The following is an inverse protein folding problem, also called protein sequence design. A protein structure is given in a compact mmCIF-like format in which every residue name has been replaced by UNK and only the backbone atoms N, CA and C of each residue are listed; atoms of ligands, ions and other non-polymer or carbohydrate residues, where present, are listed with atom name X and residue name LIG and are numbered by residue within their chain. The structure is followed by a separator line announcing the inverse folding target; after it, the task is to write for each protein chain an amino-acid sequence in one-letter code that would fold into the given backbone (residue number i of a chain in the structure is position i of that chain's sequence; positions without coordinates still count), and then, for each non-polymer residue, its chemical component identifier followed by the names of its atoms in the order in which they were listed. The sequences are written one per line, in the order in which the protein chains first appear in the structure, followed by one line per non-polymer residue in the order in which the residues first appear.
data_IF_175485718024
#
_entry.id   IF_175485718024
#
_cell.length_a   1.000
_cell.length_b   1.000
_cell.length_c   1.000
_cell.angle_alpha   90.00
_cell.angle_beta   90.00
_cell.angle_gamma   90.00
#
_symmetry.space_group_name_H-M   'P 1'
#
loop_
_entity.id
_entity.type
_entity.pdbx_description
1 polymer ?
#
# COMPACT_ATOMS: atom_id res chain seq x y z
N UNK A 1 -17.14 14.74 13.78
CA UNK A 1 -16.94 15.45 14.54
C UNK A 1 -18.19 16.62 14.44
N UNK A 2 -18.63 17.84 15.05
CA UNK A 2 -19.36 18.31 14.74
C UNK A 2 -19.18 20.10 14.34
N UNK A 3 -19.45 19.61 12.88
CA UNK A 3 -18.89 21.08 12.43
C UNK A 3 -19.93 22.30 11.93
N UNK A 4 -21.39 21.87 12.36
CA UNK A 4 -22.57 22.82 12.17
C UNK A 4 -22.41 23.39 13.18
N UNK A 5 -22.44 22.99 14.33
CA UNK A 5 -22.80 23.51 16.05
C UNK A 5 -21.54 24.51 16.09
N UNK A 6 -20.04 23.93 15.98
CA UNK A 6 -18.96 24.37 16.29
C UNK A 6 -18.02 25.64 16.46
N UNK A 7 -18.28 25.83 14.63
CA UNK A 7 -17.21 26.13 14.31
C UNK A 7 -18.12 27.30 12.90
N UNK A 8 -17.73 28.78 13.05
CA UNK A 8 -18.55 29.46 12.32
C UNK A 8 -17.67 29.47 11.04
N UNK A 9 -18.68 30.25 9.85
CA UNK A 9 -17.61 29.81 8.52
C UNK A 9 -16.07 30.25 8.28
N UNK A 10 -16.16 31.34 9.47
CA UNK A 10 -14.20 31.91 9.14
C UNK A 10 -13.41 31.26 9.81
N UNK A 11 -13.41 29.92 10.87
CA UNK A 11 -13.17 29.18 11.00
C UNK A 11 -12.80 27.72 9.91
N UNK A 12 -13.69 27.04 9.42
CA UNK A 12 -13.96 25.99 8.66
C UNK A 12 -13.33 26.52 7.56
N UNK A 13 -13.38 28.13 6.93
CA UNK A 13 -12.85 28.50 5.45
C UNK A 13 -11.71 28.58 5.78
N UNK A 14 -11.10 29.45 6.79
CA UNK A 14 -9.93 29.70 7.09
C UNK A 14 -8.97 28.40 7.22
N UNK A 15 -9.26 26.92 8.06
CA UNK A 15 -8.57 25.87 8.17
C UNK A 15 -8.08 24.96 6.70
N UNK A 16 -9.38 25.50 6.14
CA UNK A 16 -9.59 24.67 4.52
C UNK A 16 -8.83 25.19 4.00
N UNK A 17 -8.89 26.36 3.66
CA UNK A 17 -7.81 27.31 2.39
C UNK A 17 -5.83 27.51 3.27
N UNK A 18 -5.47 26.98 4.32
CA UNK A 18 -4.58 26.54 4.79
C UNK A 18 -4.04 25.46 4.90
N UNK A 19 -2.68 25.64 4.23
CA UNK A 19 -2.01 24.36 4.39
C UNK A 19 -1.50 24.10 3.08
N UNK A 20 -0.69 22.71 2.59
CA UNK A 20 -0.08 22.26 1.36
C UNK A 20 -0.82 21.78 0.62
N UNK A 21 -2.01 21.71 0.67
CA UNK A 21 -2.56 21.03 -0.22
C UNK A 21 -2.55 19.30 -0.44
N UNK A 22 -2.92 18.60 -1.42
CA UNK A 22 -3.86 17.71 -1.58
C UNK A 22 -2.26 17.08 -2.41
N UNK A 23 -0.95 17.37 -2.82
CA UNK A 23 -0.25 17.01 -3.54
C UNK A 23 0.59 15.96 -2.72
N UNK A 24 0.79 15.93 -1.87
CA UNK A 24 1.58 14.77 -1.08
C UNK A 24 0.72 13.35 -0.92
N UNK A 25 -0.59 13.80 -0.93
CA UNK A 25 -1.27 12.75 -1.39
C UNK A 25 -1.44 11.72 -2.84
N UNK A 26 -1.48 12.68 -3.67
CA UNK A 26 -0.89 12.50 -4.98
C UNK A 26 0.02 12.02 -5.40
N UNK A 27 1.24 12.33 -4.84
CA UNK A 27 2.65 11.52 -4.08
C UNK A 27 3.01 10.37 -3.85
N UNK A 28 2.37 9.96 -3.24
CA UNK A 28 1.59 8.89 -2.36
C UNK A 28 1.28 8.22 -2.85
N UNK A 29 -0.03 8.23 -3.85
CA UNK A 29 -0.58 7.22 -4.81
C UNK A 29 0.50 7.24 -5.52
N UNK A 30 0.94 7.57 -6.62
CA UNK A 30 2.14 7.56 -7.47
C UNK A 30 3.14 6.46 -6.80
N UNK A 31 3.40 6.55 -5.37
CA UNK A 31 4.62 5.38 -4.70
C UNK A 31 4.07 4.46 -4.57
N UNK A 32 2.63 4.06 -4.50
CA UNK A 32 2.03 2.90 -4.01
C UNK A 32 1.79 2.26 -5.59
N UNK A 33 1.38 2.84 -6.61
CA UNK A 33 1.60 2.32 -7.97
C UNK A 33 2.62 1.95 -8.36
N UNK A 34 3.78 2.35 -7.97
CA UNK A 34 5.06 1.97 -8.38
C UNK A 34 5.56 0.67 -7.23
N UNK A 35 5.27 0.65 -6.24
CA UNK A 35 5.63 -0.74 -5.10
C UNK A 35 4.56 -1.71 -5.95
N UNK A 36 3.03 -1.32 -6.59
CA UNK A 36 2.43 -2.42 -7.02
C UNK A 36 3.12 -3.08 -8.26
N UNK A 37 3.76 -2.19 -8.81
CA UNK A 37 4.08 -3.07 -10.40
C UNK A 37 5.75 -3.51 -10.07
N UNK A 38 6.90 -3.45 -9.17
CA UNK A 38 8.00 -4.00 -8.59
C UNK A 38 7.34 -4.74 -8.08
N UNK A 39 6.23 -5.01 -7.08
CA UNK A 39 6.11 -6.45 -6.67
C UNK A 39 5.63 -7.38 -7.90
N UNK A 40 4.92 -7.12 -8.86
CA UNK A 40 4.56 -7.71 -10.01
C UNK A 40 5.41 -8.50 -10.80
N UNK A 41 6.43 -7.41 -11.16
CA UNK A 41 7.72 -7.65 -11.77
C UNK A 41 8.51 -8.57 -11.05
N UNK A 42 8.43 -8.48 -9.77
CA UNK A 42 9.30 -9.44 -8.94
C UNK A 42 8.80 -10.93 -8.82
N UNK A 43 7.50 -11.10 -8.56
CA UNK A 43 6.40 -12.01 -8.72
C UNK A 43 7.00 -12.84 -10.35
N UNK A 44 6.72 -11.89 -11.67
CA UNK A 44 7.28 -12.64 -12.82
C UNK A 44 8.80 -12.98 -13.20
N UNK A 45 9.59 -12.62 -12.32
CA UNK A 45 11.21 -12.85 -11.65
C UNK A 45 11.11 -13.84 -11.29
N UNK A 46 10.49 -13.94 -10.61
CA UNK A 46 10.06 -15.47 -9.64
C UNK A 46 10.14 -16.81 -10.56
N UNK A 47 8.58 -16.46 -11.39
CA UNK A 47 8.23 -17.52 -12.36
C UNK A 47 9.16 -17.52 -14.08
N UNK A 48 10.03 -16.94 -13.81
CA UNK A 48 11.27 -16.88 -15.05
C UNK A 48 12.35 -17.85 -14.80
N UNK A 49 12.94 -17.36 -13.11
CA UNK A 49 13.67 -18.68 -12.34
C UNK A 49 13.54 -19.73 -12.39
N UNK A 50 12.07 -20.14 -12.15
CA UNK A 50 11.72 -21.32 -11.96
C UNK A 50 11.94 -22.24 -13.17
N UNK A 51 11.04 -21.03 -14.37
CA UNK A 51 11.34 -21.74 -15.65
C UNK A 51 12.26 -22.02 -16.42
N UNK A 52 13.45 -21.45 -16.10
CA UNK A 52 14.76 -21.60 -16.58
C UNK A 52 15.54 -22.61 -15.93
N UNK A 53 15.41 -22.69 -14.46
CA UNK A 53 15.67 -23.82 -13.50
C UNK A 53 14.82 -24.79 -14.14
N UNK A 54 13.82 -25.47 -14.27
CA UNK A 54 13.12 -26.36 -14.66
C UNK A 54 13.59 -26.94 -16.28
N UNK A 55 13.62 -25.47 -16.87
CA UNK A 55 14.17 -26.02 -18.44
C UNK A 55 16.01 -26.87 -18.39
N UNK A 56 16.71 -26.90 -17.34
CA UNK A 56 17.97 -27.26 -16.89
C UNK A 56 18.00 -28.61 -16.38
N UNK A 57 16.70 -29.42 -16.90
CA UNK A 57 16.95 -30.75 -16.26
C UNK A 57 16.74 -30.90 -14.87
N UNK A 58 16.28 -29.60 -14.15
CA UNK A 58 16.07 -29.72 -12.28
C UNK A 58 15.14 -30.34 -11.97
N UNK A 59 14.75 -31.61 -11.76
CA UNK A 59 13.68 -32.19 -12.11
C UNK A 59 13.96 -33.06 -10.28
N UNK A 60 14.63 -33.28 -9.39
CA UNK A 60 14.84 -34.12 -8.32
C UNK A 60 13.86 -33.81 -7.55
N UNK A 61 13.29 -34.42 -6.26
CA UNK A 61 12.79 -34.58 -5.34
C UNK A 61 12.95 -33.32 -4.23
N UNK A 62 14.15 -32.92 -4.28
CA UNK A 62 15.10 -31.49 -3.84
C UNK A 62 14.10 -30.21 -3.96
N UNK A 63 14.47 -30.49 -5.91
CA UNK A 63 13.68 -29.28 -6.60
C UNK A 63 11.94 -29.23 -6.50
N UNK A 64 11.36 -30.23 -6.43
CA UNK A 64 10.13 -30.11 -6.53
C UNK A 64 9.68 -29.56 -4.96
N UNK A 65 10.61 -29.76 -4.01
CA UNK A 65 10.34 -29.36 -2.21
C UNK A 65 10.29 -27.91 -2.62
N UNK A 66 11.69 -27.52 -3.25
CA UNK A 66 11.95 -25.97 -3.38
C UNK A 66 10.79 -24.87 -4.40
N UNK A 67 9.94 -25.83 -5.37
CA UNK A 67 9.26 -25.09 -5.87
C UNK A 67 7.91 -25.31 -5.22
N UNK A 68 7.14 -26.23 -4.40
CA UNK A 68 6.11 -26.01 -3.60
C UNK A 68 6.36 -25.27 -2.63
N UNK A 69 7.55 -24.90 -2.20
CA UNK A 69 7.77 -24.37 -0.65
C UNK A 69 7.66 -22.62 -1.76
N UNK A 70 8.32 -22.36 -2.81
CA UNK A 70 8.64 -20.94 -3.64
C UNK A 70 6.68 -20.52 -4.25
N UNK A 71 6.53 -21.26 -4.37
CA UNK A 71 4.54 -21.07 -4.87
C UNK A 71 3.66 -20.13 -3.47
N UNK A 72 3.81 -20.38 -2.55
CA UNK A 72 3.12 -19.16 -1.63
C UNK A 72 3.50 -17.86 -1.38
N UNK A 73 4.90 -17.76 -1.82
CA UNK A 73 5.58 -16.63 -1.60
C UNK A 73 5.44 -15.41 -3.48
N UNK A 74 5.25 -16.50 -4.31
CA UNK A 74 5.18 -15.59 -4.98
C UNK A 74 3.21 -15.49 -5.20
N UNK A 75 2.56 -16.15 -4.62
CA UNK A 75 1.41 -15.67 -4.77
C UNK A 75 1.28 -14.45 -3.57
N UNK A 76 1.71 -14.88 -2.68
CA UNK A 76 2.08 -13.59 -1.62
C UNK A 76 2.49 -12.07 -2.20
N UNK A 77 3.40 -11.96 -3.21
CA UNK A 77 3.53 -11.02 -3.66
C UNK A 77 2.95 -10.27 -4.78
N UNK A 78 1.92 -11.11 -5.38
CA UNK A 78 0.65 -10.74 -6.38
C UNK A 78 -0.68 -10.29 -5.88
N UNK A 79 -0.59 -10.81 -4.38
CA UNK A 79 -1.57 -10.75 -3.75
C UNK A 79 -1.13 -8.88 -2.67
N UNK A 80 -0.17 -9.23 -2.55
CA UNK A 80 0.60 -7.74 -1.53
C UNK A 80 0.75 -6.65 -3.15
N UNK A 81 1.08 -6.96 -4.25
CA UNK A 81 1.05 -5.79 -5.63
C UNK A 81 -0.10 -5.54 -5.69
N UNK A 82 -1.07 -6.12 -5.64
CA UNK A 82 -2.92 -5.94 -6.08
C UNK A 82 -2.81 -4.93 -4.58
N UNK A 83 -2.90 -5.15 -3.57
CA UNK A 83 -3.44 -4.40 -2.42
C UNK A 83 -2.40 -2.85 -2.54
N UNK A 84 -1.15 -3.24 -2.76
CA UNK A 84 -0.85 -1.89 -2.80
C UNK A 84 -1.02 -0.95 -3.90
N UNK A 85 -1.76 -1.18 -4.99
CA UNK A 85 -2.34 -0.87 -6.38
C UNK A 85 -3.83 0.00 -5.71
N UNK A 86 -4.69 -1.11 -5.14
CA UNK A 86 -5.80 -0.93 -4.13
C UNK A 86 -5.44 0.76 -3.10
N UNK A 87 -4.39 0.43 -2.77
CA UNK A 87 -3.91 1.82 -1.78
C UNK A 87 -3.77 3.04 -2.70
N UNK A 88 -2.97 3.27 -3.57
CA UNK A 88 -3.04 3.93 -4.58
C UNK A 88 -4.32 4.57 -4.73
N UNK A 89 -4.98 3.62 -5.45
CA UNK A 89 -6.55 4.22 -5.37
C UNK A 89 -6.81 5.01 -3.96
N UNK A 90 -6.84 4.35 -2.85
CA UNK A 90 -7.31 5.12 -2.15
C UNK A 90 -6.72 6.51 -1.29
N UNK A 91 -5.58 6.82 -1.34
CA UNK A 91 -4.84 7.69 -1.69
C UNK A 91 -5.10 8.82 -2.33
N UNK A 92 -5.37 8.46 -3.84
CA UNK A 92 -6.27 9.25 -4.66
C UNK A 92 -6.73 9.61 -4.10
N UNK A 93 -8.22 8.97 -3.85
CA UNK A 93 -9.50 9.00 -3.56
C UNK A 93 -9.76 10.35 -2.01
N UNK A 94 -8.57 10.29 -1.27
CA UNK A 94 -8.39 11.07 0.03
C UNK A 94 -8.28 12.23 -0.53
N UNK A 95 -7.03 12.43 -1.77
CA UNK A 95 -6.41 13.83 -2.36
C UNK A 95 -8.25 14.12 -3.12
N UNK A 96 -8.85 13.53 -3.69
CA UNK A 96 -10.04 14.17 -4.09
C UNK A 96 -11.00 14.67 -3.18
N UNK A 97 -11.63 13.86 -1.88
CA UNK A 97 -11.99 14.19 -0.93
C UNK A 97 -11.76 15.60 -0.47
N UNK A 98 -10.41 16.03 0.04
CA UNK A 98 -9.83 17.70 0.16
C UNK A 98 -10.04 18.35 -0.88
N UNK A 99 -10.13 17.74 -2.41
CA UNK A 99 -10.45 19.03 -3.68
C UNK A 99 -11.23 19.59 -3.55
N UNK A 100 -12.15 18.74 -3.33
CA UNK A 100 -14.10 18.67 -3.55
C UNK A 100 -14.22 19.56 -2.32
N UNK A 101 -13.89 19.14 -0.91
CA UNK A 101 -14.37 20.13 0.25
C UNK A 101 -13.62 21.75 -0.06
N UNK A 102 -12.37 21.61 -0.56
CA UNK A 102 -11.72 22.86 -0.71
C UNK A 102 -12.72 23.66 -1.77
N UNK A 103 -13.24 23.18 -2.64
CA UNK A 103 -13.75 23.78 -3.86
C UNK A 103 -15.55 24.12 -3.37
N UNK A 104 -16.08 23.30 -2.47
CA UNK A 104 -17.37 23.53 -1.78
C UNK A 104 -17.26 24.60 -0.76
N UNK A 105 -16.01 25.09 0.07
CA UNK A 105 -16.38 25.39 1.11
C UNK A 105 -16.02 26.91 0.52
N UNK A 106 -17.10 27.84 0.91
CA UNK A 106 -16.84 29.22 0.89
C UNK A 106 -15.34 29.68 0.90
N UNK A 107 -15.22 31.00 0.23
CA UNK A 107 -13.35 31.46 0.29
C UNK A 107 -13.37 32.51 1.48
N UNK A 108 -12.42 32.60 2.63
CA UNK A 108 -12.56 33.14 3.63
C UNK A 108 -12.87 34.64 3.54
N UNK A 109 -12.54 35.53 2.33
CA UNK A 109 -12.69 36.74 2.08
C UNK A 109 -14.07 37.09 1.44
N UNK A 110 -14.57 36.11 1.18
CA UNK A 110 -16.13 36.38 0.61
C UNK A 110 -17.17 36.37 2.48
N UNK A 111 -16.45 35.27 3.15
CA UNK A 111 -17.10 35.52 4.95
C UNK A 111 -17.00 36.84 5.41
N UNK A 112 -15.45 37.46 5.48
CA UNK A 112 -15.14 38.98 5.31
C UNK A 112 -16.03 39.84 4.88
N UNK A 113 -16.03 40.13 3.75
CA UNK A 113 -16.65 41.19 3.09
C UNK A 113 -18.61 40.78 3.60
N UNK A 114 -19.00 40.20 3.83
CA UNK A 114 -20.44 39.88 4.25
C UNK A 114 -20.24 40.65 5.77
N UNK A 115 -19.31 40.20 6.97
CA UNK A 115 -19.29 41.03 8.20
C UNK A 115 -18.88 42.13 7.97
N UNK A 116 -18.27 42.73 7.01
CA UNK A 116 -17.69 44.62 6.88
C UNK A 116 -19.17 44.51 6.29
N UNK A 117 -19.81 44.08 5.44
CA UNK A 117 -21.32 44.79 4.83
C UNK A 117 -21.85 44.89 6.07
N UNK A 118 -22.43 43.83 6.89
CA UNK A 118 -23.32 44.07 8.23
C UNK A 118 -22.82 45.70 9.85
N UNK A 119 -21.35 45.03 9.25
CA UNK A 119 -21.12 46.18 10.27
C UNK A 119 -21.30 47.94 9.78
N UNK A 120 -21.04 48.05 8.64
CA UNK A 120 -21.88 49.20 7.50
C UNK A 120 -22.90 49.55 7.78
N UNK A 121 -23.85 48.40 7.37
CA UNK A 121 -25.34 48.31 7.46
C UNK A 121 -26.03 48.73 9.03
N UNK A 122 -25.46 48.30 9.93
CA UNK A 122 -26.02 48.57 11.62
C UNK A 122 -25.61 49.93 11.51
N UNK A 123 -24.34 50.51 11.47
CA UNK A 123 -23.29 51.70 11.31
C UNK A 123 -24.60 53.18 10.67
N UNK A 124 -25.01 52.56 9.82
CA UNK A 124 -25.75 53.77 9.28
C UNK A 124 -27.24 53.57 9.30
N UNK A 125 -27.87 52.59 10.21
CA UNK A 125 -29.13 52.07 10.79
C UNK A 125 -30.22 53.05 11.60
N UNK A 126 -29.69 54.71 11.86
CA UNK A 126 -29.68 55.66 12.54
C UNK A 126 -32.24 55.79 12.65
N UNK A 127 -32.24 55.65 11.59
CA UNK A 127 -33.74 55.24 10.91
C UNK A 127 -34.53 53.65 10.84
N UNK A 128 -33.89 52.87 11.05
CA UNK A 128 -34.10 51.27 10.84
C UNK A 128 -34.74 50.98 9.38
N UNK A 129 -33.82 52.03 8.77
CA UNK A 129 -34.50 51.31 7.32
C UNK A 129 -33.26 50.40 6.36
N UNK A 130 -32.07 50.34 7.00
CA UNK A 130 -31.29 48.85 6.67
C UNK A 130 -31.93 48.16 7.08
N UNK A 131 -33.03 47.88 8.24
CA UNK A 131 -33.12 46.81 9.25
C UNK A 131 -33.38 45.37 8.02
N UNK A 132 -33.98 45.39 7.12
CA UNK A 132 -34.39 44.74 5.74
C UNK A 132 -32.80 43.80 4.85
N UNK A 133 -32.07 45.02 5.16
CA UNK A 133 -30.88 44.90 4.62
C UNK A 133 -29.84 43.59 5.17
N UNK A 134 -30.11 44.17 6.91
CA UNK A 134 -29.30 43.67 7.67
C UNK A 134 -29.30 42.29 7.72
N UNK A 135 -31.02 41.92 7.91
CA UNK A 135 -31.51 40.46 7.94
C UNK A 135 -30.76 39.51 6.77
N UNK A 136 -31.30 40.40 5.46
CA UNK A 136 -30.62 39.58 4.58
C UNK A 136 -28.76 39.67 4.79
N UNK A 137 -28.28 40.09 4.85
CA UNK A 137 -26.72 39.94 5.57
C UNK A 137 -26.57 38.99 6.22
N UNK A 138 -27.48 38.85 7.53
CA UNK A 138 -27.35 37.60 8.71
C UNK A 138 -27.85 36.32 7.70
N UNK A 139 -28.88 36.37 6.62
CA UNK A 139 -29.21 35.22 6.02
C UNK A 139 -28.34 34.30 5.05
N UNK A 140 -27.63 35.17 4.72
CA UNK A 140 -26.27 35.10 3.40
C UNK A 140 -25.41 34.70 4.11
N UNK A 141 -25.03 35.07 5.59
CA UNK A 141 -24.15 34.62 6.59
C UNK A 141 -24.36 33.20 6.97
N UNK A 142 -25.27 32.69 7.59
CA UNK A 142 -26.20 31.77 7.79
C UNK A 142 -26.33 30.64 6.50
N UNK A 143 -26.38 31.13 5.68
CA UNK A 143 -26.01 30.26 4.38
C UNK A 143 -24.71 29.46 3.96
N UNK A 144 -23.78 30.39 4.23
CA UNK A 144 -22.11 30.30 4.14
C UNK A 144 -22.21 29.00 4.90
N UNK A 145 -22.13 29.39 6.27
CA UNK A 145 -22.13 28.38 7.96
C UNK A 145 -23.08 27.30 7.24
N UNK A 146 -23.81 26.67 7.09
CA UNK A 146 -24.55 26.47 6.51
C UNK A 146 -23.71 25.02 5.08
N UNK A 147 -23.29 25.88 4.19
CA UNK A 147 -22.51 24.79 3.31
C UNK A 147 -21.03 24.77 3.38
N UNK A 148 -20.05 25.47 4.63
CA UNK A 148 -18.60 25.29 5.11
C UNK A 148 -19.06 23.78 5.99
N UNK A 149 -20.22 23.88 6.71
CA UNK A 149 -20.79 22.76 7.91
C UNK A 149 -20.73 21.65 6.98
N UNK A 150 -21.90 21.97 5.75
CA UNK A 150 -21.87 20.81 4.60
C UNK A 150 -20.78 20.20 4.08
N UNK A 151 -20.17 20.95 3.56
CA UNK A 151 -18.94 20.72 2.92
C UNK A 151 -17.92 19.64 4.14
N UNK A 152 -17.54 20.22 5.59
CA UNK A 152 -16.59 19.51 6.32
C UNK A 152 -17.26 18.28 6.53
N UNK A 153 -18.64 17.64 6.09
CA UNK A 153 -19.53 16.86 6.76
C UNK A 153 -18.70 15.42 5.57
N UNK A 154 -19.61 15.94 4.65
CA UNK A 154 -18.83 15.09 3.17
C UNK A 154 -17.56 14.87 3.16
N UNK A 155 -16.68 16.00 3.61
CA UNK A 155 -15.13 15.84 3.54
C UNK A 155 -14.85 14.96 3.99
N UNK A 156 -15.57 14.41 5.73
CA UNK A 156 -14.90 14.00 6.82
C UNK A 156 -15.40 12.12 6.38
N UNK A 157 -16.85 12.14 5.70
CA UNK A 157 -17.67 10.81 5.50
C UNK A 157 -16.68 10.30 4.20
N UNK A 158 -16.31 10.69 3.23
CA UNK A 158 -15.31 10.78 2.10
C UNK A 158 -13.95 10.08 2.34
N UNK A 159 -13.00 10.83 3.35
CA UNK A 159 -11.77 10.84 4.12
C UNK A 159 -11.98 9.42 4.77
N UNK A 160 -12.89 9.06 5.66
CA UNK A 160 -13.33 7.99 6.81
C UNK A 160 -13.49 6.56 5.71
N UNK A 161 -13.99 6.71 4.37
CA UNK A 161 -13.70 5.95 3.38
C UNK A 161 -12.62 5.49 2.61
N UNK A 162 -12.17 6.70 2.10
CA UNK A 162 -10.82 6.56 1.59
C UNK A 162 -9.64 6.28 2.07
N UNK A 163 -10.01 6.27 3.87
CA UNK A 163 -8.73 5.55 4.77
C UNK A 163 -9.25 4.32 5.51
N UNK A 164 -10.03 3.61 5.02
CA UNK A 164 -10.67 2.34 4.75
C UNK A 164 -9.73 1.04 4.32
N UNK A 165 -8.03 1.46 4.63
CA UNK A 165 -7.02 0.27 3.95
C UNK A 165 -7.21 -1.22 4.55
N UNK A 166 -7.37 -2.29 4.24
CA UNK A 166 -6.91 -3.41 3.87
C UNK A 166 -5.32 -3.63 4.41
N UNK A 167 -5.65 -4.34 6.14
CA UNK A 167 -4.00 -4.37 6.68
C UNK A 167 -2.60 -5.05 5.62
N UNK A 168 -1.98 -4.67 5.67
CA UNK A 168 -1.04 -6.24 4.67
C UNK A 168 -0.13 -7.20 5.52
N UNK A 169 -0.42 -8.64 4.99
CA UNK A 169 0.17 -9.73 5.54
C UNK A 169 1.27 -9.70 5.44
N UNK A 170 1.91 -10.41 6.05
CA UNK A 170 3.64 -10.88 5.82
C UNK A 170 3.78 -11.93 5.31
N UNK A 171 4.32 -12.45 4.55
CA UNK A 171 4.91 -13.67 3.91
C UNK A 171 4.93 -14.47 5.12
N UNK A 172 4.40 -16.08 4.30
CA UNK A 172 4.76 -16.91 5.11
C UNK A 172 6.22 -17.68 5.21
N UNK A 173 6.68 -18.52 5.94
CA UNK A 173 7.71 -18.79 5.50
C UNK A 173 7.55 -20.12 4.65
N UNK A 174 8.93 -19.49 3.74
CA UNK A 174 9.09 -20.58 2.89
C UNK A 174 10.04 -21.58 2.72
N UNK A 175 10.53 -21.63 4.35
CA UNK A 175 11.62 -22.82 4.18
C UNK A 175 11.22 -23.75 5.72
N UNK A 176 11.46 -24.81 5.69
CA UNK A 176 11.45 -25.78 7.09
C UNK A 176 12.27 -26.11 7.77
N UNK A 177 11.80 -25.15 9.08
CA UNK A 177 13.23 -24.97 10.38
C UNK A 177 13.89 -26.53 10.48
N UNK A 178 13.04 -27.97 10.23
CA UNK A 178 13.58 -29.22 10.90
C UNK A 178 13.84 -29.58 9.15
N UNK A 179 14.30 -28.87 7.82
CA UNK A 179 15.05 -29.18 6.94
C UNK A 179 16.16 -29.96 7.12
N UNK A 180 17.58 -29.00 7.72
CA UNK A 180 18.40 -29.70 8.28
C UNK A 180 18.20 -30.93 8.80
N UNK A 181 17.56 -31.24 9.73
CA UNK A 181 17.83 -31.98 10.29
C UNK A 181 17.48 -33.20 10.14
N UNK A 182 15.82 -33.00 9.18
CA UNK A 182 15.71 -34.52 8.00
C UNK A 182 16.73 -34.17 7.14
N UNK A 183 16.96 -33.77 5.98
CA UNK A 183 18.75 -34.04 5.34
C UNK A 183 19.67 -34.69 6.40
N UNK A 184 20.09 -34.48 7.78
CA UNK A 184 20.96 -35.42 8.48
C UNK A 184 20.66 -36.63 8.24
N UNK A 185 19.30 -37.36 8.71
CA UNK A 185 18.28 -38.51 8.74
C UNK A 185 18.81 -38.90 7.46
N UNK A 186 18.89 -38.63 6.56
CA UNK A 186 18.49 -39.04 5.02
C UNK A 186 20.30 -39.76 4.53
N UNK A 187 20.74 -38.48 4.99
CA UNK A 187 22.33 -38.76 5.01
C UNK A 187 22.63 -40.02 5.59
N UNK A 188 22.22 -40.64 6.62
CA UNK A 188 22.31 -41.10 7.69
C UNK A 188 22.17 -42.47 7.17
N UNK A 189 20.57 -42.76 6.50
CA UNK A 189 19.81 -43.83 6.22
C UNK A 189 20.78 -44.05 4.62
N UNK A 190 21.06 -43.26 3.93
CA UNK A 190 21.78 -43.53 2.81
C UNK A 190 22.91 -44.27 3.29
N UNK A 191 23.57 -43.92 4.27
CA UNK A 191 25.23 -44.80 4.82
C UNK A 191 24.38 -45.98 5.06
N UNK A 192 23.78 -45.96 6.13
CA UNK A 192 23.04 -47.49 6.03
C UNK A 192 22.58 -48.28 5.23
N UNK A 193 21.82 -47.97 4.32
CA UNK A 193 21.05 -48.50 3.35
C UNK A 193 22.14 -48.87 1.65
N UNK A 194 23.35 -48.74 2.01
CA UNK A 194 24.31 -48.70 0.93
C UNK A 194 24.66 -50.53 0.93
N UNK A 195 24.35 -51.56 0.07
CA UNK A 195 24.84 -52.38 0.08
C UNK A 195 26.50 -52.51 0.13
N UNK A 196 26.36 -53.19 1.01
CA UNK A 196 28.09 -53.69 1.25
C UNK A 196 29.01 -54.02 -0.07
N UNK A 197 28.60 -54.34 -0.96
CA UNK A 197 29.11 -54.22 -2.50
C UNK A 197 28.88 -53.09 -2.57
N UNK A 198 28.47 -51.77 -2.86
CA UNK A 198 28.48 -50.34 -3.19
C UNK A 198 29.98 -50.04 -2.50
N UNK A 199 30.04 -50.18 -0.88
CA UNK A 199 30.98 -49.65 -0.54
C UNK A 199 32.56 -50.40 -0.95
N UNK A 200 32.35 -51.56 -1.69
CA UNK A 200 33.59 -52.09 -1.79
C UNK A 200 33.56 -51.79 -3.13
N UNK A 201 33.08 -51.56 -3.99
CA UNK A 201 33.32 -51.54 -5.46
C UNK A 201 33.77 -49.85 -5.04
N UNK A 202 33.48 -49.08 -4.37
CA UNK A 202 33.80 -47.57 -4.40
C UNK A 202 35.51 -48.21 -4.12
N UNK A 203 35.54 -48.32 -2.72
CA UNK A 203 36.98 -48.81 -2.17
C UNK A 203 37.77 -49.39 -3.23
N UNK A 204 37.26 -50.28 -3.98
CA UNK A 204 37.67 -51.11 -5.45
C UNK A 204 38.12 -49.92 -6.53
N UNK A 205 37.23 -49.07 -6.85
CA UNK A 205 37.47 -48.22 -8.34
C UNK A 205 38.57 -47.12 -7.37
N UNK A 206 38.48 -46.64 -6.12
CA UNK A 206 39.38 -45.63 -5.72
C UNK A 206 41.21 -46.52 -5.75
N UNK A 207 41.01 -47.32 -5.45
CA UNK A 207 42.10 -48.35 -5.36
C UNK A 207 42.52 -48.14 -6.43
N UNK A 208 41.82 -48.27 -7.94
CA UNK A 208 42.35 -48.80 -9.20
C UNK A 208 42.81 -47.56 -9.76
N UNK A 209 41.96 -46.16 -9.26
CA UNK A 209 42.36 -45.20 -9.94
C UNK A 209 43.76 -44.82 -10.34
N UNK A 210 44.31 -45.10 -8.97
CA UNK A 210 46.01 -44.59 -8.92
C UNK A 210 46.80 -45.21 -9.89
N UNK A 211 46.56 -46.84 -10.18
CA UNK A 211 47.63 -47.71 -11.07
C UNK A 211 46.86 -47.49 -12.49
N UNK A 212 45.54 -47.13 -12.62
CA UNK A 212 45.26 -47.00 -14.22
C UNK A 212 46.08 -45.44 -14.75
N UNK A 213 46.15 -44.51 -13.72
CA UNK A 213 46.84 -43.45 -14.29
C UNK A 213 48.77 -43.50 -15.00
N UNK A 214 49.59 -44.73 -14.70
CA UNK A 214 50.23 -45.05 -15.65
C UNK A 214 50.66 -45.73 -16.86
N UNK A 215 49.08 -46.33 -16.65
CA UNK A 215 48.89 -47.44 -18.06
C UNK A 215 48.77 -46.79 -19.07
N UNK A 216 48.09 -45.56 -18.89
CA UNK A 216 47.72 -44.97 -20.57
C UNK A 216 49.21 -43.80 -20.89
N UNK A 217 50.39 -44.21 -20.44
CA UNK A 217 51.02 -42.68 -20.28
C UNK A 217 52.34 -44.30 -21.58
N UNK A 218 52.21 -44.84 -21.67
CA UNK A 218 52.80 -45.28 -23.12
C UNK A 218 51.84 -45.41 -24.59
#
# INVERSE_FOLDING_TARGET
MDYAFLLPPEVNSARMYSGPGSASLLAAAASWDMVAIELASAAEGYRSVISTLSGMYWWGPASAAMLAATGPFIDWLEITGALASETANQAAAAAAAYEQAYAMTVPPIVVAANRALLVALVASNFFGQNTAAIEATESEYAEMWAQDAGAMYDYAATSAMATALVPFSAPGQDTNPAGLAAQSVAVSQAAGNAPASAQSVWSQLTSLVPDALPSLSN
#
